data_IF_498460936245
#
_entry.id   IF_498460936245
#
_cell.length_a   1.000
_cell.length_b   1.000
_cell.length_c   1.000
_cell.angle_alpha   90.00
_cell.angle_beta   90.00
_cell.angle_gamma   90.00
#
_symmetry.space_group_name_H-M   'P 1'
#
loop_
_entity.id
_entity.type
_entity.pdbx_description
1 polymer ?
#
# COMPACT_ATOMS: atom_id res chain seq x y z
N UNK A 1 18.39 -2.34 5.62
CA UNK A 1 17.93 -2.55 4.42
C UNK A 1 16.46 -2.38 5.16
N UNK A 2 15.60 -3.03 5.72
CA UNK A 2 14.40 -3.44 6.17
C UNK A 2 14.11 -1.87 7.18
N UNK A 3 14.72 -1.53 8.09
CA UNK A 3 14.66 -0.72 9.22
C UNK A 3 14.38 0.66 7.92
N UNK A 4 14.45 0.83 7.06
CA UNK A 4 14.15 1.96 6.10
C UNK A 4 12.80 2.38 6.10
N UNK A 5 11.91 1.08 6.04
CA UNK A 5 10.64 0.78 5.84
C UNK A 5 9.76 1.09 7.41
N UNK A 6 10.62 0.73 8.45
CA UNK A 6 10.16 0.83 9.25
C UNK A 6 9.38 2.00 10.00
N UNK A 7 9.83 2.96 9.36
CA UNK A 7 9.16 4.51 9.05
C UNK A 7 7.43 4.57 8.54
N UNK A 8 7.46 3.68 7.90
CA UNK A 8 6.34 3.63 7.17
C UNK A 8 5.34 2.37 7.71
N UNK A 9 5.86 1.36 7.70
CA UNK A 9 4.74 0.26 8.60
C UNK A 9 5.06 -0.15 9.98
N UNK A 10 6.01 0.50 10.61
CA UNK A 10 6.32 0.61 11.81
C UNK A 10 7.06 -1.19 12.23
N UNK A 11 7.28 -1.98 13.19
CA UNK A 11 7.66 -2.95 13.29
C UNK A 11 6.49 -4.51 13.19
N UNK A 12 6.37 -4.40 12.02
CA UNK A 12 5.14 -5.77 11.18
C UNK A 12 5.64 -6.42 10.85
N UNK A 13 5.25 -7.58 9.86
CA UNK A 13 6.16 -8.94 9.80
C UNK A 13 6.63 -8.58 8.52
N UNK A 14 7.04 -7.81 8.20
CA UNK A 14 7.94 -7.10 7.02
C UNK A 14 9.51 -6.72 7.68
N UNK A 15 8.97 -5.92 8.99
CA UNK A 15 10.18 -5.16 9.18
C UNK A 15 10.74 -5.65 11.18
N UNK A 16 10.08 -6.28 11.55
CA UNK A 16 10.28 -6.97 12.75
C UNK A 16 11.66 -7.77 12.90
N UNK A 17 12.45 -7.77 14.18
CA UNK A 17 13.35 -8.74 14.35
C UNK A 17 13.21 -10.38 14.23
N UNK A 18 13.32 -10.71 14.07
CA UNK A 18 13.70 -12.63 13.80
C UNK A 18 12.65 -13.51 14.80
N UNK A 19 12.95 -12.96 16.36
CA UNK A 19 12.46 -13.77 16.80
C UNK A 19 10.51 -13.15 17.25
N UNK A 20 10.63 -11.72 16.72
CA UNK A 20 9.27 -11.19 16.83
C UNK A 20 8.24 -11.81 15.54
N UNK A 21 9.45 -11.91 14.78
CA UNK A 21 8.71 -12.07 13.12
C UNK A 21 8.22 -13.72 13.36
N UNK A 22 9.30 -14.45 13.93
CA UNK A 22 8.73 -16.25 13.97
C UNK A 22 7.25 -16.27 14.54
N UNK A 23 6.71 -15.39 15.80
CA UNK A 23 6.04 -15.14 16.14
C UNK A 23 4.36 -14.85 15.84
N UNK A 24 5.00 -13.33 15.10
CA UNK A 24 4.27 -13.11 14.52
C UNK A 24 3.32 -13.63 13.19
N UNK A 25 4.04 -14.22 12.64
CA UNK A 25 4.13 -15.85 11.19
C UNK A 25 3.50 -16.67 11.41
N UNK A 26 3.47 -17.59 13.17
CA UNK A 26 2.95 -18.94 13.13
C UNK A 26 1.36 -17.99 13.74
N UNK A 27 1.07 -16.74 14.24
CA UNK A 27 -0.41 -16.47 14.17
C UNK A 27 -0.78 -16.35 13.14
N UNK A 28 -0.40 -15.72 12.26
CA UNK A 28 -1.18 -15.02 10.94
C UNK A 28 -1.01 -16.41 9.89
N UNK A 29 -0.44 -17.26 9.96
CA UNK A 29 -0.19 -18.37 8.87
C UNK A 29 -1.59 -19.09 8.67
N UNK A 30 -1.78 -19.62 9.50
CA UNK A 30 -3.03 -20.42 9.94
C UNK A 30 -4.55 -19.85 9.22
N UNK A 31 -4.54 -18.14 9.63
CA UNK A 31 -5.69 -17.40 9.09
C UNK A 31 -5.63 -17.25 7.34
N UNK A 32 -4.45 -17.05 6.50
CA UNK A 32 -4.33 -17.74 4.94
C UNK A 32 -4.34 -18.67 4.81
N UNK A 33 -5.15 -19.85 4.78
CA UNK A 33 -5.66 -20.82 4.03
C UNK A 33 -6.46 -20.64 2.83
N UNK A 34 -6.95 -21.67 2.46
CA UNK A 34 -7.55 -22.15 0.80
C UNK A 34 -8.76 -21.47 1.16
N UNK A 35 -9.28 -21.52 2.50
CA UNK A 35 -10.85 -21.37 2.63
C UNK A 35 -11.32 -19.98 2.66
N UNK A 36 -10.21 -19.18 2.96
CA UNK A 36 -9.92 -17.51 3.25
C UNK A 36 -9.95 -17.37 2.06
N UNK A 37 -9.10 -17.73 1.13
CA UNK A 37 -9.08 -17.19 -0.46
C UNK A 37 -10.56 -17.28 -1.18
N UNK A 38 -11.52 -18.50 -1.20
CA UNK A 38 -12.69 -18.87 -1.40
C UNK A 38 -13.35 -17.74 -1.41
N UNK A 39 -13.98 -16.95 0.22
CA UNK A 39 -14.27 -15.85 0.66
C UNK A 39 -13.83 -14.66 0.09
N UNK A 40 -12.78 -14.45 -0.37
CA UNK A 40 -12.35 -13.28 -1.33
C UNK A 40 -12.69 -13.45 -2.92
N UNK A 41 -12.99 -14.19 -3.14
CA UNK A 41 -13.72 -14.27 -4.71
C UNK A 41 -14.70 -13.47 -4.98
N UNK A 42 -15.66 -13.45 -4.47
CA UNK A 42 -16.79 -12.71 -4.54
C UNK A 42 -15.97 -10.97 -4.57
N UNK A 43 -15.37 -10.40 -3.88
CA UNK A 43 -14.73 -9.00 -3.76
C UNK A 43 -14.02 -9.22 -4.82
N UNK A 44 -13.22 -9.81 -4.96
CA UNK A 44 -11.98 -10.45 -5.96
C UNK A 44 -13.03 -9.55 -8.04
N UNK A 45 -13.96 -10.42 -7.91
CA UNK A 45 -14.81 -10.35 -8.79
C UNK A 45 -15.56 -9.13 -9.05
N UNK A 46 -15.97 -8.40 -8.33
CA UNK A 46 -16.44 -7.39 -7.79
C UNK A 46 -15.60 -6.13 -8.46
N UNK A 47 -14.21 -6.04 -7.55
CA UNK A 47 -13.69 -5.09 -7.94
C UNK A 47 -12.81 -5.59 -9.45
N UNK A 48 -12.67 -6.59 -9.57
CA UNK A 48 -12.35 -6.81 -11.19
C UNK A 48 -13.21 -6.10 -12.31
N UNK A 49 -14.61 -6.47 -12.02
CA UNK A 49 -15.51 -5.64 -13.32
C UNK A 49 -15.22 -4.18 -13.01
N UNK A 50 -15.39 -3.65 -11.88
CA UNK A 50 -15.11 -2.13 -12.05
C UNK A 50 -13.75 -1.68 -13.00
N UNK A 51 -12.67 -2.63 -12.31
CA UNK A 51 -11.34 -2.15 -13.12
C UNK A 51 -11.62 -2.44 -14.70
N UNK A 52 -11.94 -3.67 -14.94
CA UNK A 52 -12.24 -3.85 -16.35
C UNK A 52 -12.93 -2.31 -16.94
N UNK A 53 -14.49 -2.33 -16.14
CA UNK A 53 -15.34 -1.01 -17.00
C UNK A 53 -14.61 0.44 -17.07
N UNK A 54 -13.27 0.65 -16.32
CA UNK A 54 -13.17 1.57 -16.05
C UNK A 54 -11.83 1.86 -17.21
N UNK A 55 -10.94 0.50 -17.54
CA UNK A 55 -10.09 0.23 -18.40
C UNK A 55 -10.57 0.39 -20.14
N UNK A 56 -11.90 -0.02 -19.91
CA UNK A 56 -12.80 -0.17 -21.29
C UNK A 56 -12.69 1.41 -22.02
N UNK A 57 -13.03 1.98 -21.00
CA UNK A 57 -13.62 3.39 -21.48
C UNK A 57 -11.90 4.27 -22.78
N UNK A 58 -10.85 3.40 -22.18
CA UNK A 58 -9.88 3.68 -22.81
C UNK A 58 -9.76 2.90 -24.39
N UNK A 59 -10.24 1.98 -24.69
CA UNK A 59 -10.25 1.12 -25.61
C UNK A 59 -10.67 2.22 -26.90
N UNK A 60 -11.33 3.21 -27.13
CA UNK A 60 -11.41 3.89 -28.02
C UNK A 60 -10.63 5.11 -28.25
N UNK A 61 -9.81 5.07 -27.55
CA UNK A 61 -8.74 6.32 -27.26
C UNK A 61 -7.45 5.98 -28.25
N UNK A 62 -6.93 7.23 -29.01
CA UNK A 62 -5.60 6.50 -29.74
C UNK A 62 -4.41 7.18 -29.02
N UNK A 63 -4.69 7.54 -27.44
CA UNK A 63 -3.68 8.08 -26.60
C UNK A 63 -2.95 7.16 -25.97
N UNK A 64 -2.04 6.68 -25.51
CA UNK A 64 -1.38 5.87 -24.77
C UNK A 64 -1.88 6.41 -23.59
N UNK A 65 -2.10 5.60 -22.64
CA UNK A 65 -2.34 5.41 -21.11
C UNK A 65 -1.16 4.32 -20.57
N UNK A 66 -1.21 4.90 -19.19
CA UNK A 66 -0.86 3.69 -17.45
C UNK A 66 -1.59 3.05 -17.65
N UNK A 67 -1.37 1.59 -17.24
CA UNK A 67 -2.20 0.69 -16.61
C UNK A 67 -2.25 0.91 -15.18
N UNK A 68 -1.13 1.21 -14.39
CA UNK A 68 -0.97 1.33 -13.27
C UNK A 68 -2.13 2.48 -12.43
N UNK A 69 -2.23 3.34 -13.07
CA UNK A 69 -3.38 4.09 -12.87
C UNK A 69 -4.85 3.14 -12.72
N UNK A 70 -5.20 2.11 -13.26
CA UNK A 70 -6.40 1.53 -12.59
C UNK A 70 -5.85 0.14 -12.44
N UNK A 71 -5.01 -0.34 -11.75
CA UNK A 71 -4.31 -1.76 -11.70
C UNK A 71 -4.46 -0.85 -9.50
N UNK A 72 -3.33 -0.43 -9.57
CA UNK A 72 -2.93 0.05 -8.31
C UNK A 72 -4.18 0.44 -7.31
N UNK A 73 -5.17 1.48 -7.59
CA UNK A 73 -6.58 1.40 -7.15
C UNK A 73 -7.47 0.33 -6.96
N UNK A 74 -7.64 -0.27 -7.81
CA UNK A 74 -8.11 -2.03 -8.29
C UNK A 74 -7.88 -3.07 -6.97
N UNK A 75 -6.42 -2.90 -6.80
CA UNK A 75 -5.81 -3.99 -6.01
C UNK A 75 -6.00 -3.32 -4.16
N UNK A 76 -5.37 -1.61 -4.21
CA UNK A 76 -5.99 -1.08 -2.93
C UNK A 76 -6.89 -1.69 -2.41
N UNK A 77 -8.32 -1.05 -3.23
CA UNK A 77 -9.66 -1.58 -2.95
C UNK A 77 -10.04 -3.13 -2.61
N UNK A 78 -9.50 -4.24 -2.76
CA UNK A 78 -9.66 -5.43 -3.03
C UNK A 78 -8.91 -5.50 -1.75
N UNK A 79 -7.17 -5.35 -1.48
CA UNK A 79 -7.01 -6.14 0.27
C UNK A 79 -7.40 -5.03 1.09
N UNK A 80 -7.93 -4.00 1.13
CA UNK A 80 -8.57 -2.93 2.27
C UNK A 80 -9.95 -3.74 2.43
N UNK A 81 -10.53 -4.43 1.56
CA UNK A 81 -12.09 -4.80 1.80
C UNK A 81 -11.81 -6.26 1.87
N UNK A 82 -10.88 -6.97 1.36
CA UNK A 82 -11.07 -8.25 1.76
C UNK A 82 -10.04 -8.74 3.06
N UNK A 83 -9.02 -7.81 3.79
CA UNK A 83 -8.02 -8.20 4.96
C UNK A 83 -8.71 -7.09 6.39
N UNK A 84 -9.05 -5.87 6.05
CA UNK A 84 -9.61 -4.60 6.65
C UNK A 84 -11.46 -4.58 6.98
N UNK A 85 -12.13 -5.46 5.55
CA UNK A 85 -13.61 -5.11 5.58
C UNK A 85 -13.72 -3.76 5.23
N UNK A 86 -12.99 -2.56 4.50
CA UNK A 86 -13.67 -1.35 4.69
C UNK A 86 -13.41 -1.29 3.02
N UNK A 87 -14.32 -0.92 1.90
CA UNK A 87 -14.74 -0.70 1.06
C UNK A 87 -14.15 1.27 0.60
N UNK A 88 -12.90 1.28 -0.03
CA UNK A 88 -12.42 2.45 -0.20
C UNK A 88 -12.81 2.96 -1.07
N UNK A 89 -13.64 2.22 -2.31
CA UNK A 89 -13.89 3.16 -3.47
C UNK A 89 -13.31 3.94 -4.05
N UNK A 90 -11.69 3.41 -4.04
CA UNK A 90 -10.81 3.99 -4.78
C UNK A 90 -10.86 4.19 -6.44
N UNK A 91 -11.49 3.14 -7.16
CA UNK A 91 -11.89 2.88 -8.52
C UNK A 91 -13.00 3.70 -9.24
N UNK A 92 -14.01 4.51 -7.95
CA UNK A 92 -15.29 4.94 -8.31
C UNK A 92 -15.37 6.38 -8.13
N UNK A 93 -15.03 6.81 -6.95
CA UNK A 93 -14.92 8.04 -6.74
C UNK A 93 -13.22 8.96 -6.94
N UNK A 94 -13.63 9.56 -7.86
CA UNK A 94 -12.30 10.29 -9.02
C UNK A 94 -11.19 11.22 -7.67
N UNK A 95 -12.07 11.34 -6.30
CA UNK A 95 -11.04 11.47 -5.28
C UNK A 95 -10.06 10.60 -4.90
N UNK A 96 -9.11 11.69 -5.31
CA UNK A 96 -7.82 11.40 -5.01
C UNK A 96 -8.03 10.36 -3.48
N UNK A 97 -7.49 9.37 -3.22
CA UNK A 97 -7.37 8.65 -1.67
C UNK A 97 -6.23 9.27 -1.29
N UNK A 98 -6.35 9.47 0.10
CA UNK A 98 -5.24 10.19 0.53
C UNK A 98 -4.26 9.14 1.14
N UNK A 99 -5.23 7.93 1.37
CA UNK A 99 -4.20 6.97 2.16
C UNK A 99 -3.49 6.22 1.01
N UNK A 100 -3.63 5.52 -0.21
CA UNK A 100 -3.66 5.06 -1.42
C UNK A 100 -2.28 5.92 -1.38
N UNK A 101 -2.88 7.31 -1.94
CA UNK A 101 -1.48 8.48 -2.21
C UNK A 101 -0.01 8.33 -1.30
N UNK A 102 -0.30 8.56 -0.20
CA UNK A 102 0.10 8.47 1.28
C UNK A 102 1.06 7.08 1.20
N UNK A 103 0.72 5.70 0.93
CA UNK A 103 1.35 4.32 0.81
C UNK A 103 1.87 4.46 -0.30
N UNK A 104 1.60 5.01 -1.59
CA UNK A 104 2.70 5.32 -2.86
C UNK A 104 3.87 6.16 -2.28
N UNK A 105 3.61 7.15 -2.06
CA UNK A 105 4.76 8.32 -1.52
C UNK A 105 5.85 7.55 -0.53
N UNK A 106 5.39 6.94 0.18
CA UNK A 106 5.63 6.34 1.19
C UNK A 106 6.75 5.55 1.11
N UNK A 107 6.21 4.44 0.03
CA UNK A 107 6.79 3.88 -0.43
C UNK A 107 8.03 4.09 -1.51
N UNK A 108 7.54 5.04 -2.30
CA UNK A 108 9.05 6.06 -2.93
C UNK A 108 9.92 6.76 -2.64
N UNK A 109 9.88 7.26 -1.12
CA UNK A 109 10.60 7.70 -0.13
C UNK A 109 11.61 6.76 0.47
N UNK A 110 10.84 5.78 0.99
CA UNK A 110 11.83 4.53 1.47
C UNK A 110 12.32 3.78 0.64
N UNK A 111 12.10 3.61 -1.07
CA UNK A 111 13.20 2.98 -1.58
C UNK A 111 14.32 3.69 -2.48
N UNK A 112 13.89 5.53 -2.21
CA UNK A 112 14.88 5.98 -2.33
C UNK A 112 15.98 6.18 -1.17
N UNK A 113 15.70 6.02 -0.22
CA UNK A 113 16.48 5.95 1.27
C UNK A 113 17.39 4.93 0.35
N UNK A 114 17.41 3.65 -0.04
CA UNK A 114 18.11 2.18 -0.73
C UNK A 114 19.08 2.85 -1.43
N UNK A 115 18.80 4.30 -2.52
CA UNK A 115 19.91 4.61 -3.12
C UNK A 115 20.68 5.53 -3.05
N UNK A 116 20.47 6.48 -2.00
CA UNK A 116 21.11 7.35 -1.19
C UNK A 116 22.10 7.26 -0.18
N UNK A 117 23.09 7.04 0.29
CA UNK A 117 23.50 6.05 1.10
C UNK A 117 23.72 7.47 2.62
N UNK A 118 24.01 8.96 1.84
CA UNK A 118 23.76 9.89 2.84
C UNK A 118 22.72 9.70 3.72
N UNK A 119 21.59 9.35 3.40
CA UNK A 119 20.19 9.50 4.10
C UNK A 119 20.35 8.34 4.97
N UNK A 120 21.26 7.40 5.09
CA UNK A 120 21.38 6.11 5.87
C UNK A 120 21.35 6.87 7.24
N UNK A 121 22.14 7.38 7.86
CA UNK A 121 21.29 8.16 8.89
C UNK A 121 20.44 8.42 9.50
N UNK A 122 20.44 8.14 10.89
CA UNK A 122 18.45 8.88 10.68
C UNK A 122 18.34 9.79 11.26
N UNK A 123 19.33 10.83 11.90
CA UNK A 123 19.47 11.96 11.84
C UNK A 123 19.20 13.23 10.60
N UNK A 124 20.03 12.42 9.76
CA UNK A 124 20.03 13.64 8.49
C UNK A 124 18.54 13.16 7.69
N UNK A 125 18.21 11.18 7.78
CA UNK A 125 16.76 11.44 7.07
C UNK A 125 15.77 11.87 7.90
N UNK A 126 15.69 11.74 9.59
CA UNK A 126 14.49 12.67 9.96
C UNK A 126 15.13 14.48 9.30
N UNK A 127 15.85 15.03 9.34
CA UNK A 127 15.85 16.09 9.02
C UNK A 127 15.28 16.65 7.25
N UNK A 128 15.81 15.62 6.84
CA UNK A 128 15.04 15.62 5.85
C UNK A 128 13.90 15.36 5.23
N UNK A 129 13.51 14.61 5.96
CA UNK A 129 11.90 14.59 6.06
C UNK A 129 10.84 15.81 6.63
N UNK A 130 11.38 16.68 7.52
CA UNK A 130 11.28 17.92 8.13
C UNK A 130 11.56 19.00 7.16
N UNK A 131 12.30 18.90 6.41
CA UNK A 131 12.73 20.10 5.36
C UNK A 131 11.60 19.58 3.68
N UNK A 132 11.45 18.60 3.59
CA UNK A 132 10.78 18.38 2.65
C UNK A 132 9.29 17.82 2.91
N UNK A 133 9.19 18.41 4.03
CA UNK A 133 7.48 18.19 4.19
C UNK A 133 6.60 16.40 4.48
N UNK A 134 7.87 15.50 3.70
CA UNK A 134 7.29 14.17 3.95
C UNK A 134 6.72 13.52 5.65
N UNK A 135 7.22 13.96 6.04
CA UNK A 135 7.04 13.75 7.29
C UNK A 135 5.38 13.23 7.64
N UNK A 136 4.59 14.23 7.02
CA UNK A 136 2.90 14.50 7.12
C UNK A 136 2.55 13.00 6.51
N UNK A 137 3.15 12.48 5.52
CA UNK A 137 2.70 11.77 4.32
C UNK A 137 2.80 10.11 5.13
N UNK A 138 4.02 10.18 6.14
CA UNK A 138 3.98 8.75 7.06
C UNK A 138 2.91 9.00 8.18
N UNK A 139 2.31 10.19 8.58
CA UNK A 139 1.28 10.47 9.94
C UNK A 139 -0.05 10.17 9.18
N UNK A 140 -0.50 10.15 8.26
CA UNK A 140 -1.00 9.62 7.30
C UNK A 140 -1.42 8.58 7.19
N UNK A 141 -0.51 7.54 6.69
CA UNK A 141 -0.48 6.04 6.66
C UNK A 141 -0.90 5.03 8.07
N UNK A 142 -0.19 6.03 8.92
CA UNK A 142 -0.11 5.72 10.51
C UNK A 142 -1.88 6.34 10.46
N UNK A 143 -2.32 7.34 10.48
CA UNK A 143 -3.60 7.39 11.09
C UNK A 143 -5.08 6.44 9.90
N UNK A 144 -4.84 5.76 9.17
CA UNK A 144 -5.55 5.15 8.48
C UNK A 144 -5.73 3.52 9.66
N UNK A 145 -7.89 3.43 9.92
CA UNK A 145 -8.02 2.65 10.58
C UNK A 145 -7.58 0.87 10.79
N UNK A 146 -6.86 0.30 11.78
CA UNK A 146 -7.11 -0.95 11.44
C UNK A 146 -7.75 -1.73 12.40
#
# INVERSE_FOLDING_TARGET
>A
MYDFFKYAVGEGLFTAPVDKWKRHRRMITPAFNAKLFEQFFPVFNEKNKILIKNVTKELNKTQMFDLWHYVAPAALDTICQTTMGYNLDTQSNNKECEFGEAIVMASEVAAMRIYKPWLYPEMVFSMYLKLTGHQRVFETVKKFPL
#
